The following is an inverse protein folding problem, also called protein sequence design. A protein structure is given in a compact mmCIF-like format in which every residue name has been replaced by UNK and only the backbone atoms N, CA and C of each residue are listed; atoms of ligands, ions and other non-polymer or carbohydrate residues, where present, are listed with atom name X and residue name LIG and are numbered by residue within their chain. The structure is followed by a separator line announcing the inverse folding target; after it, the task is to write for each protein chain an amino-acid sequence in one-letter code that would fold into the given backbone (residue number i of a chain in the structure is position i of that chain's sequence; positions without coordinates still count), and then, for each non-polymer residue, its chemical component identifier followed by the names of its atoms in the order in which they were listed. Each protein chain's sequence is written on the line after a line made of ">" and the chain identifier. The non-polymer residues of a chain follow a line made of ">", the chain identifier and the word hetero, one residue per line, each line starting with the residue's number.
data_IF_908500991087
#
_entry.id   IF_908500991087
#
_cell.length_a   1.000
_cell.length_b   1.000
_cell.length_c   1.000
_cell.angle_alpha   90.00
_cell.angle_beta   90.00
_cell.angle_gamma   90.00
#
_symmetry.space_group_name_H-M   'P 1'
#
loop_
_entity.id
_entity.type
_entity.pdbx_description
1 polymer ?
#
# COMPACT_ATOMS: atom_id res chain seq x y z
N UNK A 1 5.85 19.10 13.78
CA UNK A 1 5.18 19.80 14.68
C UNK A 1 3.91 20.55 14.31
N UNK A 2 4.24 21.48 13.49
CA UNK A 2 2.52 22.37 13.65
C UNK A 2 1.68 21.94 12.14
N UNK A 3 2.13 21.07 11.35
CA UNK A 3 1.08 21.14 10.54
C UNK A 3 0.01 19.33 11.36
N UNK A 4 0.63 19.12 11.94
CA UNK A 4 -0.09 18.00 13.05
C UNK A 4 -1.37 18.58 14.61
N UNK A 5 -0.66 19.50 14.87
CA UNK A 5 -1.29 20.12 15.72
C UNK A 5 -2.76 20.95 15.05
N UNK A 6 -2.71 21.86 13.67
CA UNK A 6 -2.98 22.61 13.08
C UNK A 6 -4.40 21.48 12.46
N UNK A 7 -3.34 20.10 12.30
CA UNK A 7 -5.23 19.00 11.94
C UNK A 7 -5.41 18.07 13.09
N UNK A 8 -5.14 18.37 14.11
CA UNK A 8 -5.52 17.42 15.13
C UNK A 8 -6.68 18.44 16.27
N UNK A 9 -6.11 19.73 15.84
CA UNK A 9 -7.13 20.85 16.93
C UNK A 9 -7.98 21.69 15.73
N UNK A 10 -7.77 21.06 14.21
CA UNK A 10 -8.96 21.96 13.17
C UNK A 10 -9.19 22.75 12.96
N UNK A 11 -7.80 23.75 13.37
CA UNK A 11 -7.58 24.93 13.19
C UNK A 11 -7.39 25.80 11.52
N UNK A 12 -7.63 24.42 10.68
CA UNK A 12 -8.01 24.98 9.16
C UNK A 12 -9.26 25.71 9.09
N UNK A 13 -10.18 24.91 9.93
CA UNK A 13 -11.93 25.21 9.97
C UNK A 13 -11.86 26.80 10.14
N UNK A 14 -11.28 27.19 11.11
CA UNK A 14 -11.07 28.63 11.18
C UNK A 14 -10.93 29.63 10.20
N UNK A 15 -9.91 28.88 9.17
CA UNK A 15 -9.68 30.08 7.59
C UNK A 15 -10.70 29.51 6.60
N UNK A 16 -12.15 28.47 7.24
CA UNK A 16 -13.00 28.61 6.33
C UNK A 16 -12.87 27.18 5.41
N UNK A 17 -11.82 26.54 5.65
CA UNK A 17 -11.22 24.66 4.83
C UNK A 17 -12.18 24.21 5.41
N UNK A 18 -12.90 23.13 4.62
CA UNK A 18 -13.85 22.36 4.58
C UNK A 18 -12.80 21.05 4.79
N UNK A 19 -11.82 21.10 5.16
CA UNK A 19 -10.59 19.87 4.96
C UNK A 19 -9.41 20.25 5.46
N UNK A 20 -8.55 19.48 6.11
CA UNK A 20 -6.79 19.35 6.17
C UNK A 20 -6.11 19.42 4.96
N UNK A 21 -6.67 18.61 4.39
CA UNK A 21 -5.89 18.47 2.37
C UNK A 21 -6.28 19.21 1.79
N UNK A 22 -7.39 20.36 2.24
CA UNK A 22 -7.67 21.52 1.07
C UNK A 22 -7.06 22.91 1.99
N UNK A 23 -6.83 23.14 2.78
CA UNK A 23 -5.71 23.61 3.42
C UNK A 23 -4.36 23.59 3.26
N UNK A 24 -3.81 22.50 3.55
CA UNK A 24 -2.39 22.15 3.04
C UNK A 24 -2.55 22.11 1.41
N UNK A 25 -3.21 22.23 0.47
CA UNK A 25 -2.77 22.21 -1.22
C UNK A 25 -2.80 24.10 -1.11
N UNK A 26 -3.14 24.52 -0.76
CA UNK A 26 -2.48 26.52 -0.47
C UNK A 26 -1.33 26.57 -0.09
N UNK A 27 -0.52 25.95 0.58
CA UNK A 27 1.19 25.68 0.65
C UNK A 27 1.69 25.33 -0.44
N UNK A 28 1.66 24.69 -1.13
CA UNK A 28 2.31 23.89 -2.65
C UNK A 28 2.91 22.96 -1.84
N UNK A 29 2.76 22.25 -0.78
CA UNK A 29 3.04 20.70 -0.18
C UNK A 29 2.07 19.80 -0.90
N UNK A 30 2.77 18.62 -1.36
CA UNK A 30 2.25 17.66 -1.62
C UNK A 30 1.51 17.05 -0.82
N UNK A 31 0.07 16.41 -0.97
CA UNK A 31 -0.61 15.50 -0.74
C UNK A 31 0.14 14.42 0.74
N UNK A 32 1.33 13.50 -0.14
CA UNK A 32 1.87 12.75 0.26
C UNK A 32 2.42 13.33 1.86
N UNK A 33 3.49 14.11 1.00
CA UNK A 33 4.82 15.18 2.08
C UNK A 33 3.77 15.34 3.27
N UNK A 34 2.19 15.92 3.07
CA UNK A 34 1.89 16.71 4.38
C UNK A 34 1.51 14.96 5.07
N UNK A 35 1.05 14.20 4.72
CA UNK A 35 1.17 12.82 5.18
C UNK A 35 2.63 12.46 6.17
N UNK A 36 3.12 12.59 5.17
CA UNK A 36 4.54 12.22 5.62
C UNK A 36 5.38 13.04 7.03
N UNK A 37 5.07 14.21 7.32
CA UNK A 37 5.10 15.25 7.86
C UNK A 37 4.66 14.83 9.46
N UNK A 38 3.20 14.39 9.03
CA UNK A 38 2.54 14.20 10.23
C UNK A 38 2.97 12.66 10.73
N UNK A 39 3.25 11.80 9.88
CA UNK A 39 3.41 10.60 10.25
C UNK A 39 5.40 11.09 10.90
N UNK A 40 6.17 11.32 10.61
CA UNK A 40 7.39 12.08 11.40
C UNK A 40 6.67 12.57 13.12
N UNK A 41 5.82 13.61 12.78
CA UNK A 41 4.99 14.49 14.30
C UNK A 41 4.85 13.25 15.55
N UNK A 42 3.97 12.40 14.46
CA UNK A 42 3.63 11.37 15.62
C UNK A 42 4.68 10.86 16.26
N UNK A 43 5.59 9.98 15.68
CA UNK A 43 6.58 8.97 15.60
C UNK A 43 7.34 10.17 16.93
N UNK A 44 7.99 11.08 16.99
CA UNK A 44 8.83 11.81 17.82
C UNK A 44 7.59 12.06 19.30
N UNK A 45 6.09 12.23 19.21
CA UNK A 45 5.51 12.59 20.51
C UNK A 45 5.30 11.01 20.96
N UNK A 46 5.58 9.97 20.24
CA UNK A 46 5.25 8.59 20.97
C UNK A 46 6.76 7.95 20.92
N UNK A 47 8.07 8.38 21.10
CA UNK A 47 9.60 8.66 21.43
C UNK A 47 9.45 7.54 20.19
N UNK A 48 9.20 7.42 18.95
CA UNK A 48 9.74 6.37 18.04
C UNK A 48 10.96 6.93 17.12
N UNK A 49 10.98 8.26 17.25
CA UNK A 49 12.09 8.89 16.51
C UNK A 49 12.56 10.08 17.49
N UNK A 50 13.38 10.06 17.50
CA UNK A 50 14.41 11.77 17.96
C UNK A 50 14.58 12.44 17.37
N UNK A 51 14.59 13.98 17.83
CA UNK A 51 14.50 15.02 16.83
C UNK A 51 15.87 15.63 16.33
N UNK A 52 16.62 15.07 16.80
CA UNK A 52 18.41 14.95 16.55
C UNK A 52 18.26 14.06 15.05
N UNK A 53 17.83 12.96 15.46
CA UNK A 53 18.14 11.79 14.33
C UNK A 53 17.74 12.29 12.89
N UNK A 54 16.29 13.12 12.93
CA UNK A 54 16.22 13.78 11.82
C UNK A 54 17.15 15.29 11.87
N UNK A 55 17.31 15.71 12.28
CA UNK A 55 18.31 16.76 11.45
C UNK A 55 19.79 15.81 10.85
N UNK A 56 20.10 14.83 11.74
CA UNK A 56 21.26 14.53 11.13
C UNK A 56 21.19 13.25 10.01
N UNK A 57 19.79 12.66 9.77
CA UNK A 57 19.79 12.09 8.61
C UNK A 57 18.83 12.48 7.72
N UNK A 58 17.79 13.36 7.95
CA UNK A 58 16.72 13.89 7.11
C UNK A 58 15.56 13.46 7.17
N UNK A 59 14.71 14.07 6.63
CA UNK A 59 13.14 13.41 6.21
C UNK A 59 13.22 11.69 5.45
N UNK A 60 13.61 12.00 4.73
CA UNK A 60 13.46 10.53 3.60
C UNK A 60 13.73 9.40 4.64
N UNK A 61 15.26 9.58 5.33
CA UNK A 61 15.66 8.33 5.93
C UNK A 61 15.15 8.14 7.39
N UNK A 62 14.63 9.27 8.04
CA UNK A 62 13.59 9.22 9.31
C UNK A 62 12.33 8.81 8.58
N UNK A 63 11.93 8.47 7.42
CA UNK A 63 10.42 7.90 7.08
C UNK A 63 10.66 6.12 6.91
N UNK A 64 12.17 6.09 6.37
CA UNK A 64 12.31 4.86 6.35
C UNK A 64 13.01 4.24 7.63
N UNK A 65 13.12 4.35 8.72
CA UNK A 65 13.14 3.54 9.96
C UNK A 65 11.88 3.45 10.61
N UNK A 66 11.06 4.25 10.29
CA UNK A 66 9.91 3.89 10.82
C UNK A 66 8.75 2.87 10.02
N UNK A 67 9.82 2.52 8.92
CA UNK A 67 8.42 1.69 8.04
C UNK A 67 8.24 -0.02 8.48
N UNK A 68 9.00 -0.38 9.11
CA UNK A 68 8.47 -1.85 9.80
C UNK A 68 8.41 -1.22 11.96
N UNK A 69 8.58 -0.21 11.84
CA UNK A 69 7.30 0.16 13.48
C UNK A 69 6.18 -0.14 13.73
N UNK A 70 6.10 -0.49 14.75
CA UNK A 70 4.21 -0.96 15.25
C UNK A 70 4.22 0.26 15.81
N UNK A 71 2.97 1.17 15.81
CA UNK A 71 2.40 1.76 16.89
C UNK A 71 0.66 2.02 17.12
N UNK A 72 0.15 2.53 17.67
CA UNK A 72 -1.18 2.80 18.01
C UNK A 72 -1.49 3.62 16.46
N UNK A 73 -1.04 5.01 16.18
CA UNK A 73 -1.19 5.16 15.12
C UNK A 73 -0.19 4.70 13.30
N UNK A 74 0.73 4.02 13.68
CA UNK A 74 1.35 3.40 11.95
C UNK A 74 0.91 1.81 12.31
N UNK A 75 -0.25 1.37 11.94
CA UNK A 75 -0.76 0.46 11.50
C UNK A 75 0.49 -0.07 10.53
N UNK A 76 1.35 -1.13 9.99
CA UNK A 76 1.88 -1.78 9.61
C UNK A 76 1.04 -1.50 7.82
N UNK A 77 1.74 -1.20 6.60
CA UNK A 77 1.23 -1.84 5.68
C UNK A 77 0.40 -2.64 5.54
N UNK A 78 -0.81 -2.98 5.34
CA UNK A 78 -1.51 -4.52 4.95
C UNK A 78 -0.99 -5.16 3.69
N UNK A 79 0.77 -5.21 3.46
CA UNK A 79 1.03 -5.82 2.43
C UNK A 79 0.60 -6.95 2.30
N UNK A 80 -0.09 -7.52 1.59
CA UNK A 80 -0.56 -8.99 1.05
C UNK A 80 0.69 -10.14 1.67
N UNK A 81 0.54 -10.77 2.26
CA UNK A 81 1.94 -11.80 2.30
C UNK A 81 2.33 -12.29 1.20
N UNK A 82 1.55 -12.35 0.28
CA UNK A 82 1.71 -13.16 -1.29
C UNK A 82 1.39 -12.59 -2.00
N UNK A 83 2.21 -12.17 -2.93
CA UNK A 83 2.71 -11.32 -4.35
C UNK A 83 1.28 -12.00 -5.02
N UNK A 84 0.08 -10.65 -5.69
CA UNK A 84 -0.86 -11.47 -6.79
C UNK A 84 -0.23 -11.94 -7.64
N UNK A 85 -0.73 -13.16 -8.33
CA UNK A 85 -0.35 -13.73 -9.29
C UNK A 85 -0.89 -12.71 -10.65
N UNK A 86 0.04 -12.11 -11.38
CA UNK A 86 -0.39 -11.54 -12.71
C UNK A 86 -0.39 -12.82 -14.27
N UNK A 87 -1.02 -12.86 -14.73
CA UNK A 87 -1.96 -13.38 -15.96
C UNK A 87 -1.80 -12.14 -16.94
N UNK A 88 -1.08 -12.97 -18.66
CA UNK A 88 -1.25 -11.92 -19.66
C UNK A 88 -2.21 -13.36 -20.69
N UNK A 89 -3.38 -12.77 -20.40
CA UNK A 89 -4.48 -13.77 -21.04
C UNK A 89 -4.70 -13.17 -22.38
N UNK A 90 -5.07 -14.45 -23.53
CA UNK A 90 -4.95 -14.35 -24.98
C UNK A 90 -5.80 -13.41 -25.65
N UNK A 91 -6.84 -13.66 -24.70
CA UNK A 91 -7.95 -12.74 -25.21
C UNK A 91 -8.94 -11.63 -24.24
N UNK A 92 -9.49 -10.54 -24.68
CA UNK A 92 -10.43 -9.65 -23.90
C UNK A 92 -11.08 -10.87 -23.00
N UNK A 93 -12.37 -11.40 -23.55
CA UNK A 93 -13.40 -11.99 -23.11
C UNK A 93 -13.16 -12.78 -21.89
N UNK A 94 -11.78 -13.70 -21.96
CA UNK A 94 -11.26 -14.67 -20.43
C UNK A 94 -10.95 -13.98 -19.86
N UNK A 95 -10.28 -12.61 -20.28
CA UNK A 95 -9.82 -11.65 -19.02
C UNK A 95 -11.34 -10.86 -18.15
N UNK A 96 -11.94 -10.59 -19.03
CA UNK A 96 -13.12 -10.07 -18.40
C UNK A 96 -13.89 -11.26 -17.78
N UNK A 97 -13.90 -11.96 -18.00
CA UNK A 97 -14.43 -13.04 -16.90
C UNK A 97 -13.58 -13.50 -15.53
N UNK A 98 -12.08 -13.75 -15.82
CA UNK A 98 -11.88 -14.25 -14.75
C UNK A 98 -12.00 -12.98 -13.57
N UNK A 99 -11.34 -12.05 -14.11
CA UNK A 99 -11.80 -10.75 -13.61
C UNK A 99 -12.70 -10.35 -12.75
N UNK A 100 -13.70 -10.69 -13.25
CA UNK A 100 -15.20 -10.25 -13.07
C UNK A 100 -15.41 -11.65 -11.73
N UNK A 101 -15.05 -12.70 -11.90
CA UNK A 101 -15.07 -14.25 -10.80
C UNK A 101 -13.86 -14.00 -10.60
N UNK A 102 -12.69 -13.14 -9.93
CA UNK A 102 -12.09 -12.98 -8.88
C UNK A 102 -11.81 -14.43 -7.76
N UNK A 103 -12.58 -14.60 -7.14
CA UNK A 103 -12.85 -15.39 -6.04
C UNK A 103 -12.70 -16.96 -6.28
N UNK A 104 -14.06 -17.31 -7.21
CA UNK A 104 -13.94 -18.38 -8.13
C UNK A 104 -12.47 -18.93 -9.16
N UNK A 105 -12.22 -17.74 -9.38
CA UNK A 105 -10.49 -17.93 -10.02
C UNK A 105 -9.62 -18.46 -9.03
N UNK A 106 -9.56 -17.67 -8.28
CA UNK A 106 -8.68 -18.59 -6.90
C UNK A 106 -9.16 -20.34 -6.89
N UNK A 107 -10.48 -20.26 -6.26
CA UNK A 107 -10.77 -21.54 -6.25
C UNK A 107 -10.86 -22.25 -6.86
N UNK A 108 -10.55 -22.16 -8.27
CA UNK A 108 -10.25 -23.35 -9.55
C UNK A 108 -8.83 -23.66 -9.58
N UNK A 109 -8.40 -22.92 -8.94
CA UNK A 109 -6.85 -22.77 -9.20
C UNK A 109 -6.14 -23.66 -8.48
N UNK A 110 -7.02 -23.59 -7.02
CA UNK A 110 -6.31 -24.53 -5.76
C UNK A 110 -7.05 -25.93 -5.47
N UNK A 111 -8.11 -25.92 -6.65
CA UNK A 111 -8.74 -26.97 -6.76
C UNK A 111 -8.43 -27.70 -8.00
N UNK A 112 -7.81 -27.20 -8.69
CA UNK A 112 -7.17 -27.80 -9.61
C UNK A 112 -6.27 -28.24 -9.26
N UNK A 113 -4.97 -27.29 -8.60
CA UNK A 113 -3.69 -27.74 -8.11
C UNK A 113 -4.04 -29.09 -7.00
N UNK A 114 -4.94 -29.18 -5.72
CA UNK A 114 -5.01 -30.03 -4.98
C UNK A 114 -5.58 -31.73 -5.44
N UNK A 115 -6.64 -31.18 -6.75
CA UNK A 115 -6.85 -32.52 -6.96
C UNK A 115 -7.02 -33.14 -7.96
N UNK A 116 -6.29 -32.49 -9.06
CA UNK A 116 -6.14 -32.39 -10.77
C UNK A 116 -5.08 -32.38 -11.35
N UNK A 117 -4.11 -32.72 -10.28
CA UNK A 117 -2.31 -32.33 -10.70
C UNK A 117 -2.28 -33.23 -11.88
N UNK A 118 -2.63 -34.29 -12.58
CA UNK A 118 -2.60 -34.80 -13.74
C UNK A 118 -3.03 -34.00 -15.04
N UNK A 119 -4.12 -33.55 -14.38
CA UNK A 119 -5.05 -32.36 -15.84
C UNK A 119 -3.60 -31.49 -15.66
N UNK A 120 -3.43 -30.64 -14.97
CA UNK A 120 -2.12 -29.72 -14.87
C UNK A 120 -1.19 -30.13 -15.69
N UNK A 121 -0.66 -31.63 -15.05
CA UNK A 121 0.77 -32.18 -15.90
C UNK A 121 0.71 -32.06 -17.67
N UNK A 122 -0.69 -32.98 -17.90
CA UNK A 122 -0.69 -32.65 -19.22
C UNK A 122 -0.81 -31.35 -20.26
N UNK A 123 -1.52 -30.21 -19.03
CA UNK A 123 -1.91 -28.94 -19.86
C UNK A 123 -0.18 -28.44 -19.85
N UNK A 124 0.74 -28.65 -18.95
CA UNK A 124 2.22 -28.16 -18.75
C UNK A 124 3.06 -28.84 -20.04
N UNK A 125 2.56 -29.43 -20.01
CA UNK A 125 3.65 -30.73 -20.92
C UNK A 125 3.17 -29.86 -22.51
N UNK A 126 2.36 -29.87 -22.92
CA UNK A 126 1.38 -29.71 -24.38
C UNK A 126 1.83 -28.29 -24.11
N UNK A 127 1.86 -27.05 -23.54
CA UNK A 127 2.54 -25.59 -23.30
C UNK A 127 3.99 -25.95 -23.25
N UNK A 128 4.71 -27.10 -22.73
CA UNK A 128 6.05 -26.66 -23.25
C UNK A 128 6.83 -27.16 -24.77
N UNK A 129 5.26 -28.10 -25.29
CA UNK A 129 5.64 -28.46 -26.56
C UNK A 129 5.24 -27.31 -27.60
N UNK A 130 4.80 -26.36 -27.04
CA UNK A 130 4.39 -25.38 -28.39
C UNK A 130 5.18 -23.96 -28.10
N UNK A 131 6.08 -24.03 -26.90
CA UNK A 131 7.05 -23.20 -26.71
C UNK A 131 8.59 -23.63 -27.28
N UNK A 132 8.53 -24.62 -27.48
CA UNK A 132 9.77 -25.50 -27.91
C UNK A 132 10.03 -25.75 -29.12
#
# INVERSE_FOLDING_TARGET
>A
KILKEIKDNEYYKLDGYTSFNSFAKNYRIARTQVYDYIRIANAMEEGLLEEAFIIENGLTMSLLSLRDKESPTFKKSRQNPIKPLRFQLKSKESYDFYKSNAKFTGFLLDELFESQKDLINKFLRRYKQIKG
#
